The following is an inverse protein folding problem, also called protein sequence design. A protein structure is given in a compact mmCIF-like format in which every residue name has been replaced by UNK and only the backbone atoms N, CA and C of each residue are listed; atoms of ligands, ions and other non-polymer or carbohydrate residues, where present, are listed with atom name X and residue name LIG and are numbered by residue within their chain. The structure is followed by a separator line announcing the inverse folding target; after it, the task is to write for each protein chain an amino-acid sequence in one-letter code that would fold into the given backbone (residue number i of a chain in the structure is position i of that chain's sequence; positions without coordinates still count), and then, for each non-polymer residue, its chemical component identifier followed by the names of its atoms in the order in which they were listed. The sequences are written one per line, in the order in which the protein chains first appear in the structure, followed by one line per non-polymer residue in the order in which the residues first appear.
data_IF_545266420923
#
_entry.id   IF_545266420923
#
_cell.length_a   1.000
_cell.length_b   1.000
_cell.length_c   1.000
_cell.angle_alpha   90.00
_cell.angle_beta   90.00
_cell.angle_gamma   90.00
#
_symmetry.space_group_name_H-M   'P 1'
#
loop_
_entity.id
_entity.type
_entity.pdbx_description
1 polymer ?
#
# COMPACT_ATOMS: atom_id res chain seq x y z
N UNK A 1 3.88 -17.07 0.22
CA UNK A 1 3.56 -17.74 1.28
C UNK A 1 5.04 -17.60 2.23
N UNK A 2 6.31 -17.73 0.91
CA UNK A 2 7.56 -17.93 1.76
C UNK A 2 8.01 -16.35 2.37
N UNK A 3 7.85 -15.27 1.18
CA UNK A 3 7.65 -13.66 1.92
C UNK A 3 7.56 -13.58 2.92
N UNK A 4 5.85 -14.18 3.37
CA UNK A 4 4.91 -13.84 4.07
C UNK A 4 6.26 -14.60 5.86
N UNK A 5 6.14 -15.84 6.02
CA UNK A 5 6.97 -16.26 6.65
C UNK A 5 8.28 -15.90 7.05
N UNK A 6 8.97 -15.16 6.00
CA UNK A 6 10.27 -14.39 6.58
C UNK A 6 10.32 -13.18 7.16
N UNK A 7 8.95 -12.24 7.44
CA UNK A 7 8.84 -11.48 7.78
C UNK A 7 8.75 -12.33 10.08
N UNK A 8 8.58 -13.10 10.17
CA UNK A 8 8.02 -13.66 11.28
C UNK A 8 9.02 -14.71 12.20
N UNK A 9 10.03 -15.32 10.96
CA UNK A 9 11.22 -16.03 11.53
C UNK A 9 12.35 -15.67 10.42
N UNK A 10 13.36 -15.01 10.87
CA UNK A 10 15.06 -14.56 10.59
C UNK A 10 15.34 -16.07 9.18
N UNK A 11 15.14 -17.17 9.97
CA UNK A 11 15.56 -18.16 9.42
C UNK A 11 15.39 -18.47 8.32
N UNK A 12 14.29 -18.16 7.55
CA UNK A 12 13.35 -18.48 6.91
C UNK A 12 13.57 -18.69 5.25
N UNK A 13 14.81 -17.78 5.18
CA UNK A 13 15.67 -17.70 3.64
C UNK A 13 16.29 -18.69 3.15
N UNK A 14 16.49 -19.97 4.43
CA UNK A 14 16.70 -21.07 4.02
C UNK A 14 16.02 -21.90 2.78
N UNK A 15 14.87 -21.41 3.04
CA UNK A 15 13.55 -22.09 2.20
C UNK A 15 13.96 -21.07 0.38
N UNK A 16 14.33 -20.28 0.36
CA UNK A 16 14.84 -19.45 -0.75
C UNK A 16 14.88 -19.94 -1.88
N UNK A 17 15.91 -20.82 -2.05
CA UNK A 17 15.69 -22.11 -3.33
C UNK A 17 14.23 -23.10 -3.28
N UNK A 18 13.69 -23.16 -2.18
CA UNK A 18 12.30 -23.70 -3.03
C UNK A 18 11.41 -22.39 -3.31
N UNK A 19 11.38 -21.46 -2.83
CA UNK A 19 10.79 -20.35 -3.31
C UNK A 19 10.96 -20.20 -4.93
N UNK A 20 12.42 -20.32 -5.47
CA UNK A 20 12.44 -19.63 -6.54
C UNK A 20 12.35 -20.78 -7.29
N UNK A 21 11.75 -22.43 -6.81
CA UNK A 21 11.36 -23.54 -7.71
C UNK A 21 12.28 -23.94 -9.02
N UNK A 22 13.55 -23.68 -8.59
CA UNK A 22 14.73 -23.66 -9.68
C UNK A 22 15.81 -25.10 -8.89
N UNK A 23 15.54 -25.23 -7.90
CA UNK A 23 16.26 -26.25 -7.03
C UNK A 23 15.12 -27.90 -6.83
N UNK A 24 15.40 -28.67 -7.30
CA UNK A 24 14.14 -29.80 -7.34
C UNK A 24 14.70 -30.10 -5.48
N UNK A 25 15.90 -30.34 -5.43
CA UNK A 25 16.60 -31.36 -4.17
C UNK A 25 16.02 -30.15 -2.84
N UNK A 26 15.54 -28.95 -3.06
CA UNK A 26 15.70 -27.73 -1.99
C UNK A 26 14.38 -28.58 -0.85
N UNK A 27 14.93 -28.21 0.29
CA UNK A 27 13.91 -28.16 1.43
C UNK A 27 12.73 -27.75 0.85
N UNK A 28 11.71 -28.75 1.44
CA UNK A 28 10.39 -28.59 1.57
C UNK A 28 10.23 -27.43 2.55
N UNK A 29 8.83 -26.43 2.25
CA UNK A 29 8.88 -25.33 2.47
C UNK A 29 7.87 -25.99 3.76
N UNK A 30 7.67 -25.02 5.12
CA UNK A 30 6.63 -26.05 6.27
C UNK A 30 5.33 -25.56 6.01
N UNK A 31 4.45 -25.89 6.36
CA UNK A 31 2.91 -24.92 6.19
C UNK A 31 2.50 -24.46 7.04
N UNK A 32 3.32 -24.11 8.47
CA UNK A 32 3.18 -23.26 9.11
C UNK A 32 4.69 -23.33 10.47
N UNK A 33 4.45 -22.16 10.72
CA UNK A 33 6.23 -21.36 11.48
C UNK A 33 5.14 -20.97 12.95
N UNK A 34 6.45 -21.00 13.72
CA UNK A 34 6.14 -20.34 15.12
C UNK A 34 7.48 -19.05 14.90
N UNK A 35 6.31 -17.92 15.13
CA UNK A 35 6.99 -16.90 15.28
C UNK A 35 8.23 -16.98 15.95
N UNK A 36 9.26 -15.90 16.00
CA UNK A 36 10.29 -16.03 16.93
C UNK A 36 10.01 -15.15 17.82
N UNK A 37 9.25 -13.81 17.51
CA UNK A 37 8.58 -12.93 18.28
C UNK A 37 6.79 -12.28 18.38
N UNK A 38 6.43 -12.28 19.57
CA UNK A 38 4.66 -11.73 19.15
C UNK A 38 4.78 -10.44 18.06
N UNK A 39 3.66 -11.25 17.03
CA UNK A 39 3.40 -10.24 16.18
C UNK A 39 2.45 -9.15 16.18
N UNK A 40 3.00 -8.60 16.18
CA UNK A 40 1.84 -6.89 15.98
C UNK A 40 1.02 -6.88 14.58
N UNK A 41 0.03 -5.55 14.89
CA UNK A 41 -0.77 -5.73 13.58
C UNK A 41 -0.25 -4.89 12.92
N UNK A 42 0.67 -4.01 12.91
CA UNK A 42 1.93 -3.10 11.98
C UNK A 42 2.66 -4.04 11.30
N UNK A 43 2.99 -4.90 11.54
CA UNK A 43 4.04 -6.05 11.05
C UNK A 43 3.51 -7.16 10.11
N UNK A 44 2.00 -7.28 10.37
CA UNK A 44 0.75 -8.15 9.64
C UNK A 44 0.28 -6.90 8.52
N UNK A 45 0.25 -5.95 8.59
CA UNK A 45 -0.23 -4.71 7.87
C UNK A 45 1.02 -4.68 7.02
N UNK A 46 2.20 -4.34 7.33
CA UNK A 46 3.39 -4.65 6.53
C UNK A 46 3.69 -5.59 5.14
N UNK A 47 3.55 -6.91 5.83
CA UNK A 47 3.63 -8.47 5.17
C UNK A 47 2.58 -8.10 3.71
N UNK A 48 1.15 -7.41 4.10
CA UNK A 48 0.08 -7.19 3.32
C UNK A 48 0.64 -6.50 2.30
N UNK A 49 1.64 -5.74 2.38
CA UNK A 49 1.96 -4.39 1.56
C UNK A 49 3.54 -5.27 0.94
N UNK A 50 3.66 -6.53 1.12
CA UNK A 50 4.81 -6.67 0.61
C UNK A 50 5.06 -6.90 -0.91
N UNK A 51 6.16 -6.28 -1.51
CA UNK A 51 6.98 -6.43 -3.18
C UNK A 51 7.59 -7.50 -2.93
N UNK A 52 8.44 -8.51 -2.15
CA UNK A 52 9.44 -9.25 -2.10
C UNK A 52 10.40 -8.35 -2.11
N UNK A 53 10.51 -7.00 -1.77
CA UNK A 53 11.52 -6.16 -1.55
C UNK A 53 12.99 -6.90 -0.43
N UNK A 54 14.23 -6.77 -1.32
CA UNK A 54 15.77 -6.89 -0.81
C UNK A 54 15.71 -8.94 -1.25
N UNK A 55 14.92 -8.98 -2.33
CA UNK A 55 14.89 -10.59 -1.91
C UNK A 55 15.40 -10.86 -4.03
N UNK A 56 15.90 -11.78 -4.38
CA UNK A 56 15.89 -11.83 -5.58
C UNK A 56 14.30 -12.53 -6.59
N UNK A 57 13.02 -12.71 -6.01
CA UNK A 57 11.98 -12.31 -6.52
C UNK A 57 11.25 -10.22 -6.85
N UNK A 58 12.22 -9.54 -5.87
CA UNK A 58 11.83 -8.51 -6.33
C UNK A 58 11.62 -7.63 -7.23
N UNK A 59 10.77 -7.25 -7.80
CA UNK A 59 10.04 -6.67 -9.36
C UNK A 59 10.56 -5.34 -9.31
N UNK A 60 11.07 -4.22 -8.11
CA UNK A 60 10.99 -3.07 -8.08
C UNK A 60 12.83 -2.57 -8.17
N UNK A 61 13.34 -3.76 -8.78
CA UNK A 61 14.73 -3.49 -9.59
C UNK A 61 14.55 -2.49 -10.87
N UNK A 62 16.07 -1.86 -11.21
CA UNK A 62 16.25 -0.97 -12.48
C UNK A 62 16.25 -2.30 -13.27
N UNK A 63 15.21 -3.40 -13.78
CA UNK A 63 15.35 -4.11 -15.20
C UNK A 63 14.45 -3.00 -15.86
N UNK A 64 14.30 -4.06 -17.00
CA UNK A 64 13.25 -3.11 -18.00
C UNK A 64 11.57 -3.29 -17.59
N UNK A 65 11.64 -4.41 -16.76
CA UNK A 65 9.92 -4.69 -16.13
C UNK A 65 9.63 -3.76 -15.13
N UNK A 66 10.65 -3.32 -14.36
CA UNK A 66 9.97 -2.71 -13.28
C UNK A 66 10.07 -1.04 -14.01
N UNK A 67 10.69 -0.82 -15.56
CA UNK A 67 10.77 0.67 -15.87
C UNK A 67 11.52 1.20 -15.08
N UNK A 68 11.55 2.93 -15.46
CA UNK A 68 12.59 3.97 -15.24
C UNK A 68 12.41 4.22 -13.81
N UNK A 69 10.33 3.93 -13.24
CA UNK A 69 10.39 4.38 -12.01
C UNK A 69 10.21 3.41 -11.17
N UNK A 70 10.74 2.22 -11.54
CA UNK A 70 10.65 0.92 -10.54
C UNK A 70 9.20 0.14 -9.61
N UNK A 71 8.61 -0.06 -10.91
CA UNK A 71 7.00 -0.39 -10.02
C UNK A 71 7.48 -1.62 -10.23
N UNK A 72 7.01 -1.94 -8.58
CA UNK A 72 7.04 -3.21 -7.68
C UNK A 72 6.58 -4.32 -8.44
N UNK A 73 5.55 -4.32 -9.59
CA UNK A 73 4.69 -5.70 -10.32
C UNK A 73 5.11 -5.36 -11.30
N UNK A 74 4.35 -6.70 -11.90
CA UNK A 74 4.03 -7.14 -13.24
C UNK A 74 2.60 -6.73 -13.80
N UNK A 75 2.82 -6.31 -15.07
CA UNK A 75 1.25 -6.51 -15.89
C UNK A 75 1.05 -7.63 -16.13
N UNK A 76 -0.44 -8.10 -15.96
CA UNK A 76 -0.92 -9.72 -16.20
C UNK A 76 -1.26 -9.71 -17.88
N UNK A 77 -1.12 -10.85 -18.55
CA UNK A 77 -0.78 -12.00 -17.82
C UNK A 77 0.93 -12.30 -17.04
N UNK A 78 1.05 -12.83 -16.16
CA UNK A 78 1.98 -13.11 -15.83
C UNK A 78 2.93 -14.36 -16.19
N UNK A 79 2.59 -14.96 -17.00
CA UNK A 79 2.77 -15.73 -18.45
C UNK A 79 3.45 -15.77 -19.90
N UNK A 80 4.31 -15.16 -20.30
CA UNK A 80 4.28 -15.17 -21.83
C UNK A 80 5.92 -15.82 -21.82
N UNK A 81 5.56 -16.18 -23.76
CA UNK A 81 6.75 -16.98 -24.13
C UNK A 81 7.32 -16.03 -25.14
N UNK A 82 8.26 -16.39 -25.09
CA UNK A 82 9.63 -15.84 -26.22
C UNK A 82 10.51 -16.65 -26.61
N UNK A 83 10.97 -16.46 -28.02
CA UNK A 83 11.44 -17.41 -28.55
C UNK A 83 11.36 -19.23 -28.75
N UNK A 84 9.90 -19.67 -27.86
CA UNK A 84 9.84 -20.71 -27.58
C UNK A 84 10.28 -20.98 -26.11
N UNK A 85 10.76 -20.37 -25.38
CA UNK A 85 10.65 -20.06 -24.10
C UNK A 85 10.08 -19.91 -23.05
N UNK A 86 8.87 -20.09 -22.09
CA UNK A 86 8.29 -20.03 -21.34
C UNK A 86 8.66 -19.34 -20.33
N UNK A 87 8.60 -18.19 -19.82
CA UNK A 87 8.75 -16.93 -18.56
C UNK A 87 7.47 -16.83 -18.25
N UNK A 88 7.50 -16.65 -16.53
CA UNK A 88 6.21 -16.00 -15.64
C UNK A 88 7.05 -15.12 -14.66
N UNK A 89 6.40 -14.26 -14.26
CA UNK A 89 6.70 -13.17 -13.14
C UNK A 89 5.57 -13.53 -11.90
N UNK A 90 6.74 -13.78 -11.15
CA UNK A 90 5.83 -13.73 -9.72
C UNK A 90 4.55 -12.70 -8.89
N UNK A 91 3.55 -12.64 -8.69
CA UNK A 91 2.70 -11.95 -8.29
C UNK A 91 2.68 -11.93 -6.78
N UNK A 92 3.53 -10.28 -6.33
CA UNK A 92 4.04 -10.22 -4.53
C UNK A 92 2.60 -10.03 -4.08
N UNK A 93 2.55 -10.06 -2.68
CA UNK A 93 1.20 -10.35 -1.65
C UNK A 93 0.53 -8.55 -2.52
N UNK A 94 1.06 -7.92 -2.59
CA UNK A 94 0.67 -6.12 -2.76
C UNK A 94 0.49 -5.95 -4.00
N UNK A 95 -1.02 -5.83 -4.73
CA UNK A 95 -0.62 -5.64 -6.02
C UNK A 95 -1.76 -4.62 -6.40
N UNK A 96 -1.93 -3.94 -7.39
CA UNK A 96 -2.98 -3.07 -8.10
C UNK A 96 -4.31 -4.11 -8.08
N UNK A 97 -4.17 -4.92 -8.37
CA UNK A 97 -5.15 -5.68 -8.81
C UNK A 97 -6.23 -6.03 -7.30
N UNK A 98 -5.84 -5.59 -6.40
CA UNK A 98 -6.56 -6.17 -5.08
C UNK A 98 -7.71 -5.62 -4.83
N UNK A 99 -8.60 -5.93 -4.26
CA UNK A 99 -9.70 -4.96 -4.22
C UNK A 99 -9.94 -4.20 -2.78
N UNK A 100 -9.40 -5.30 -1.95
CA UNK A 100 -9.22 -5.09 -0.86
C UNK A 100 -8.39 -6.08 0.39
N UNK A 101 -8.19 -5.12 1.42
CA UNK A 101 -7.00 -5.93 2.30
C UNK A 101 -6.75 -5.60 3.66
N UNK A 102 -7.51 -6.93 4.42
CA UNK A 102 -7.75 -6.35 5.84
C UNK A 102 -6.20 -6.85 6.80
N UNK A 103 -6.54 -6.77 8.08
CA UNK A 103 -6.02 -7.19 9.11
C UNK A 103 -6.67 -7.54 10.59
N UNK A 104 -7.03 -8.56 11.13
CA UNK A 104 -7.93 -8.91 12.43
C UNK A 104 -7.38 -8.68 13.49
N UNK A 105 -7.82 -8.20 14.54
CA UNK A 105 -7.06 -8.22 15.60
C UNK A 105 -7.88 -8.64 16.39
N UNK A 106 -7.93 -9.96 17.33
CA UNK A 106 -8.85 -10.33 18.29
C UNK A 106 -8.44 -10.34 19.79
N UNK A 107 -8.83 -9.99 20.98
CA UNK A 107 -8.52 -9.75 22.52
C UNK A 107 -9.25 -10.65 22.87
N UNK A 108 -9.30 -11.46 23.39
CA UNK A 108 -9.89 -12.06 24.31
C UNK A 108 -10.37 -11.73 26.07
N UNK A 109 -9.78 -10.33 26.27
CA UNK A 109 -9.60 -9.90 27.36
C UNK A 109 -10.37 -8.86 27.78
N UNK A 110 -10.76 -8.53 26.53
CA UNK A 110 -11.95 -7.63 26.33
C UNK A 110 -13.17 -8.09 26.07
N UNK A 111 -14.57 -7.60 26.47
CA UNK A 111 -15.73 -7.84 25.61
C UNK A 111 -15.76 -7.58 24.21
N UNK A 112 -15.88 -8.60 23.15
CA UNK A 112 -15.84 -9.04 21.87
C UNK A 112 -16.42 -7.47 21.26
N UNK A 113 -16.93 -6.93 21.54
CA UNK A 113 -17.70 -5.71 20.55
C UNK A 113 -16.26 -4.52 20.66
N UNK A 114 -15.29 -4.74 21.90
CA UNK A 114 -14.04 -3.90 21.69
C UNK A 114 -13.16 -4.37 21.66
N UNK A 115 -12.92 -5.86 22.03
CA UNK A 115 -11.52 -6.42 21.81
C UNK A 115 -11.43 -6.77 20.40
N UNK A 116 -12.59 -7.28 19.48
CA UNK A 116 -12.64 -7.35 18.32
C UNK A 116 -12.14 -6.32 17.21
N UNK A 117 -11.07 -6.07 15.88
CA UNK A 117 -11.50 -4.69 15.30
C UNK A 117 -10.51 -5.43 14.45
N UNK A 118 -11.43 -5.00 12.95
CA UNK A 118 -11.13 -4.89 11.30
C UNK A 118 -10.06 -4.01 11.26
N UNK A 119 -8.60 -3.98 10.89
CA UNK A 119 -8.16 -2.75 10.02
C UNK A 119 -8.48 -3.24 8.63
N UNK A 120 -9.18 -1.83 7.88
CA UNK A 120 -10.22 -2.44 6.74
C UNK A 120 -9.60 -1.13 5.99
N UNK A 121 -9.15 -1.77 4.29
CA UNK A 121 -8.95 -0.71 3.29
C UNK A 121 -9.65 -1.43 2.16
N UNK A 122 -9.89 -0.88 1.25
CA UNK A 122 -10.47 -0.81 -0.10
C UNK A 122 -9.04 -0.38 -1.07
N UNK A 123 -8.44 -1.45 -2.09
CA UNK A 123 -7.65 -1.36 -2.86
C UNK A 123 -6.58 -2.16 -2.27
N UNK A 124 -5.56 -1.89 -2.88
CA UNK A 124 -4.17 -2.52 -2.68
C UNK A 124 -3.93 -1.96 -1.54
N UNK A 125 -3.21 -3.06 -0.79
CA UNK A 125 -2.73 -3.16 0.53
C UNK A 125 -1.40 -1.78 0.94
N UNK A 126 -0.51 -1.59 -0.14
CA UNK A 126 0.71 -0.72 -0.25
C UNK A 126 -0.06 0.51 -0.50
N UNK A 127 -1.10 0.98 -1.19
CA UNK A 127 -1.65 2.07 -1.57
C UNK A 127 -2.98 2.90 -0.49
N UNK A 128 -3.07 1.95 0.63
CA UNK A 128 -4.17 2.37 1.53
C UNK A 128 -3.72 2.82 2.92
N UNK A 129 -4.47 3.30 3.64
CA UNK A 129 -4.59 3.51 5.16
C UNK A 129 -5.79 2.37 5.57
N UNK A 130 -4.85 1.48 6.43
CA UNK A 130 -6.11 0.65 7.34
C UNK A 130 -6.73 1.44 8.63
N UNK A 131 -8.07 1.74 7.66
CA UNK A 131 -9.01 1.82 9.34
C UNK A 131 -9.60 1.44 9.98
N UNK A 132 -9.91 1.45 11.26
CA UNK A 132 -10.13 0.63 12.35
C UNK A 132 -11.66 0.02 12.52
N UNK A 133 -12.09 -0.93 11.98
CA UNK A 133 -13.65 -1.00 12.58
C UNK A 133 -13.76 -2.19 13.27
N UNK A 134 -14.68 -1.45 14.53
CA UNK A 134 -15.05 -2.85 15.24
C UNK A 134 -15.79 -3.75 15.61
N UNK A 135 -15.50 -4.80 16.19
CA UNK A 135 -17.02 -5.55 15.87
C UNK A 135 -18.19 -5.41 16.29
N UNK A 136 -18.19 -4.69 17.40
CA UNK A 136 -19.72 -4.03 17.70
C UNK A 136 -20.43 -3.07 17.08
N UNK A 137 -19.38 -2.78 15.71
CA UNK A 137 -20.31 -1.98 14.71
C UNK A 137 -21.70 -1.98 13.89
N UNK A 138 -22.60 -1.41 14.18
CA UNK A 138 -23.68 -2.39 13.37
C UNK A 138 -24.30 -1.46 12.12
N UNK A 139 -23.31 -0.20 11.54
CA UNK A 139 -23.70 0.58 10.65
C UNK A 139 -22.39 0.31 9.87
N UNK A 140 -21.97 -0.09 8.64
CA UNK A 140 -21.03 0.36 8.17
C UNK A 140 -20.53 1.78 7.39
N UNK A 141 -19.45 2.06 7.30
CA UNK A 141 -18.91 2.97 7.10
C UNK A 141 -19.54 3.41 5.30
N UNK A 142 -20.24 4.76 4.83
CA UNK A 142 -21.42 4.68 4.19
C UNK A 142 -19.94 4.77 2.48
N UNK A 143 -18.19 5.10 2.83
CA UNK A 143 -17.26 5.22 2.16
C UNK A 143 -16.81 3.70 1.66
N UNK A 144 -17.13 2.97 2.76
CA UNK A 144 -17.31 1.34 1.90
C UNK A 144 -18.43 0.69 1.45
N UNK A 145 -19.78 1.53 1.29
CA UNK A 145 -20.55 1.02 0.50
C UNK A 145 -21.57 2.37 -0.23
N UNK A 146 -20.65 2.81 -0.67
CA UNK A 146 -21.40 4.11 -0.94
C UNK A 146 -22.58 3.56 -2.59
N UNK A 147 -23.61 4.01 -2.21
CA UNK A 147 -24.78 3.67 -3.17
C UNK A 147 -24.79 4.08 -4.46
N UNK A 148 -25.03 3.61 -5.57
CA UNK A 148 -24.94 3.89 -6.81
C UNK A 148 -23.22 3.66 -7.38
N UNK A 149 -22.31 2.93 -6.47
CA UNK A 149 -21.17 3.03 -7.25
C UNK A 149 -20.70 1.54 -7.47
N UNK A 150 -20.34 1.22 -8.20
CA UNK A 150 -19.67 0.04 -8.77
C UNK A 150 -18.34 -0.56 -9.40
N UNK A 151 -18.45 -1.12 -10.80
CA UNK A 151 -17.22 -1.69 -10.56
C UNK A 151 -16.72 -0.73 -12.02
N UNK A 152 -17.87 -0.48 -12.45
CA UNK A 152 -18.05 0.96 -13.91
C UNK A 152 -18.63 1.83 -13.79
N UNK A 153 -19.09 2.44 -12.70
CA UNK A 153 -19.52 3.85 -11.96
C UNK A 153 -18.65 4.26 -11.14
N UNK A 154 -17.49 5.18 -11.42
CA UNK A 154 -16.55 6.11 -10.49
C UNK A 154 -17.59 7.04 -9.51
N UNK A 155 -17.52 7.06 -8.14
CA UNK A 155 -17.78 7.65 -7.43
C UNK A 155 -16.46 8.55 -6.47
N UNK A 156 -16.35 9.55 -6.62
CA UNK A 156 -15.58 10.15 -5.30
C UNK A 156 -15.87 9.97 -3.73
N UNK A 157 -17.08 9.77 -3.46
CA UNK A 157 -17.38 9.53 -2.08
C UNK A 157 -17.35 8.14 -1.59
N UNK A 158 -16.70 7.23 -2.42
CA UNK A 158 -16.28 5.67 -2.30
C UNK A 158 -15.06 5.91 -2.39
N UNK A 159 -14.46 4.59 -1.35
CA UNK A 159 -13.48 4.44 -0.56
C UNK A 159 -12.20 3.79 -1.41
N UNK A 160 -12.64 2.49 -2.53
CA UNK A 160 -12.44 2.04 -3.45
C UNK A 160 -12.00 2.85 -4.57
N UNK A 161 -13.02 3.31 -5.61
CA UNK A 161 -12.76 4.83 -6.50
C UNK A 161 -11.54 5.73 -5.98
N UNK A 162 -11.53 6.22 -4.98
CA UNK A 162 -10.60 7.31 -5.08
C UNK A 162 -9.31 6.69 -4.37
N UNK A 163 -8.96 5.55 -3.42
CA UNK A 163 -7.82 4.41 -3.48
C UNK A 163 -7.24 4.08 -4.96
N UNK A 164 -8.10 3.71 -5.65
CA UNK A 164 -8.02 3.48 -6.94
C UNK A 164 -7.05 4.00 -7.60
N UNK A 165 -7.52 6.01 -7.72
CA UNK A 165 -7.25 6.46 -8.71
C UNK A 165 -5.99 7.17 -7.94
N UNK A 166 -5.42 7.15 -6.60
CA UNK A 166 -4.42 7.63 -5.86
C UNK A 166 -3.52 6.31 -6.35
N UNK A 167 -4.21 4.99 -6.58
CA UNK A 167 -2.91 3.76 -6.49
C UNK A 167 -2.59 3.49 -7.93
N UNK A 168 -3.48 3.96 -9.01
CA UNK A 168 -3.18 4.35 -10.45
C UNK A 168 -2.30 5.15 -10.98
N UNK A 169 -2.31 6.68 -9.95
CA UNK A 169 -1.43 7.26 -10.66
C UNK A 169 0.06 7.30 -9.72
N UNK A 170 0.33 6.71 -8.53
CA UNK A 170 1.32 6.23 -8.01
C UNK A 170 2.04 5.30 -8.54
N UNK A 171 1.60 4.00 -9.06
CA UNK A 171 2.18 3.38 -9.53
C UNK A 171 3.29 3.21 -10.74
N UNK A 172 2.38 3.92 -11.84
CA UNK A 172 3.62 4.45 -13.08
C UNK A 172 5.08 5.41 -12.33
N UNK A 173 4.87 5.73 -11.67
CA UNK A 173 5.87 6.74 -10.67
C UNK A 173 6.10 6.48 -9.69
N UNK A 174 6.70 5.17 -9.25
CA UNK A 174 6.40 4.76 -8.13
C UNK A 174 7.46 5.01 -7.15
N UNK A 175 8.74 5.07 -7.53
CA UNK A 175 10.16 5.84 -7.22
C UNK A 175 9.63 6.90 -6.69
N UNK A 176 8.61 7.51 -7.24
CA UNK A 176 8.40 9.49 -6.87
C UNK A 176 7.66 9.76 -5.94
N UNK A 177 6.68 8.88 -6.62
CA UNK A 177 5.23 8.98 -6.39
C UNK A 177 5.24 8.05 -4.43
N UNK A 178 5.59 7.26 -4.04
CA UNK A 178 5.04 6.53 -3.53
C UNK A 178 5.55 7.07 -2.26
N UNK A 179 6.69 7.67 -2.09
CA UNK A 179 6.97 8.06 -0.45
C UNK A 179 6.13 9.53 -0.42
N UNK A 180 5.79 9.96 -0.93
CA UNK A 180 4.56 10.99 -0.84
C UNK A 180 3.24 10.36 0.24
N UNK A 181 2.59 9.50 -0.55
CA UNK A 181 1.45 8.42 -0.02
C UNK A 181 2.07 7.76 1.25
N UNK A 182 3.39 7.07 1.05
CA UNK A 182 3.75 6.30 2.25
C UNK A 182 3.60 7.51 3.68
N UNK A 183 3.75 8.67 2.88
CA UNK A 183 4.13 9.73 4.73
C UNK A 183 2.89 9.91 4.95
N UNK A 184 2.09 10.18 4.62
CA UNK A 184 0.58 10.34 4.35
C UNK A 184 0.08 9.36 5.36
N UNK A 185 0.14 8.05 4.66
CA UNK A 185 -0.75 6.67 4.93
C UNK A 185 0.07 6.61 6.49
N UNK A 186 0.75 6.65 6.45
CA UNK A 186 2.04 6.08 7.80
C UNK A 186 1.02 6.86 9.03
N UNK A 187 1.19 8.59 8.69
CA UNK A 187 0.85 9.31 9.43
C UNK A 187 -0.70 9.02 10.32
N UNK A 188 -1.49 8.79 9.09
CA UNK A 188 -3.03 8.73 9.55
C UNK A 188 -2.91 7.16 10.45
N UNK A 189 -2.13 6.00 10.05
CA UNK A 189 -2.05 4.82 10.63
C UNK A 189 -1.63 5.30 12.12
N UNK A 190 -0.49 5.73 12.35
CA UNK A 190 -0.31 6.30 13.55
C UNK A 190 -0.71 7.08 14.82
N UNK A 191 -2.00 7.58 13.75
CA UNK A 191 -2.80 8.31 14.77
C UNK A 191 -3.77 7.41 15.23
N UNK A 192 -4.42 6.44 14.58
CA UNK A 192 -5.07 5.38 14.90
C UNK A 192 -4.22 4.22 16.12
N UNK A 193 -3.34 3.86 15.92
CA UNK A 193 -2.33 3.35 17.02
C UNK A 193 -2.79 4.03 18.03
N UNK A 194 -2.24 5.14 18.05
CA UNK A 194 -1.73 6.16 18.88
C UNK A 194 -3.57 6.17 19.88
N UNK A 195 -4.61 6.64 19.28
CA UNK A 195 -5.83 6.44 19.74
C UNK A 195 -6.47 5.35 20.27
N UNK A 196 -6.06 4.47 19.89
CA UNK A 196 -6.82 2.88 20.29
C UNK A 196 -7.26 2.56 21.59
N UNK A 197 -5.93 2.86 22.84
CA UNK A 197 -6.54 2.86 23.80
C UNK A 197 -7.18 3.70 24.99
N UNK A 198 -7.12 4.67 24.18
CA UNK A 198 -8.00 5.73 24.58
C UNK A 198 -9.78 5.73 24.64
N UNK A 199 -9.53 5.18 23.16
CA UNK A 199 -11.37 4.57 22.90
C UNK A 199 -11.28 3.27 23.10
N UNK A 200 -10.90 2.46 23.38
CA UNK A 200 -11.31 1.34 23.92
C UNK A 200 -11.56 1.26 25.62
N UNK A 201 -10.29 2.13 26.07
CA UNK A 201 -11.01 2.84 27.56
C UNK A 201 -12.08 3.23 27.55
N UNK A 202 -12.36 4.36 27.12
CA UNK A 202 -13.64 4.85 27.15
C UNK A 202 -14.60 4.30 26.65
N UNK A 203 -14.97 3.63 26.15
CA UNK A 203 -15.45 2.14 25.09
C UNK A 203 -16.23 0.85 26.24
N UNK A 204 -15.10 0.81 27.44
CA UNK A 204 -15.17 0.16 27.94
C UNK A 204 -15.70 0.90 29.09
N UNK A 205 -15.45 1.77 29.82
CA UNK A 205 -16.23 2.61 30.27
C UNK A 205 -17.83 2.76 30.38
N UNK A 206 -18.21 3.11 28.95
CA UNK A 206 -19.65 2.78 28.81
C UNK A 206 -20.42 1.59 28.68
N UNK A 207 -19.82 0.67 28.02
CA UNK A 207 -20.03 -0.88 28.26
C UNK A 207 -20.27 -0.81 29.89
N UNK A 208 -19.82 -0.81 30.66
CA UNK A 208 -20.27 -1.29 31.67
C UNK A 208 -21.22 -0.55 32.36
N UNK A 209 -21.51 0.32 32.09
CA UNK A 209 -23.01 1.63 32.27
C UNK A 209 -24.31 1.36 31.47
N UNK A 210 -23.72 1.54 29.94
CA UNK A 210 -24.62 1.44 29.08
C UNK A 210 -24.24 0.45 27.92
N UNK A 211 -24.69 -0.65 27.45
CA UNK A 211 -23.58 -1.56 26.20
C UNK A 211 -23.93 -0.24 24.84
N UNK A 212 -25.56 0.42 24.82
CA UNK A 212 -25.78 0.36 23.45
C UNK A 212 -24.98 1.76 23.28
N UNK A 213 -24.82 2.62 24.29
CA UNK A 213 -24.09 3.96 24.16
C UNK A 213 -22.57 3.37 23.99
N UNK A 214 -21.74 2.52 24.32
CA UNK A 214 -20.12 1.78 24.20
C UNK A 214 -20.34 1.37 22.58
N UNK A 215 -21.31 0.82 22.14
CA UNK A 215 -21.72 0.26 20.30
C UNK A 215 -21.68 1.46 19.62
N UNK A 216 -22.80 2.36 19.92
CA UNK A 216 -22.82 3.97 19.38
C UNK A 216 -21.80 4.64 19.07
N UNK A 217 -20.57 4.68 20.10
CA UNK A 217 -19.47 5.53 20.33
C UNK A 217 -18.37 4.33 19.57
N UNK A 218 -18.17 3.28 19.20
CA UNK A 218 -17.29 2.49 17.94
C UNK A 218 -17.66 2.56 17.02
N UNK A 219 -19.61 2.82 16.62
CA UNK A 219 -19.44 3.03 15.53
C UNK A 219 -19.37 4.62 14.62
N UNK A 220 -19.62 5.53 15.84
CA UNK A 220 -19.38 6.60 15.01
C UNK A 220 -17.69 7.18 15.25
N UNK A 221 -17.02 6.47 16.23
CA UNK A 221 -15.83 6.34 16.02
C UNK A 221 -15.09 6.23 14.36
N UNK A 222 -15.71 4.48 14.51
CA UNK A 222 -15.48 4.06 13.16
C UNK A 222 -15.51 4.31 11.72
N UNK A 223 -17.04 5.13 11.89
CA UNK A 223 -17.43 6.20 10.85
C UNK A 223 -16.05 7.03 10.41
N UNK A 224 -15.99 7.75 11.31
CA UNK A 224 -15.59 8.96 11.56
C UNK A 224 -14.18 8.72 10.73
N UNK A 225 -12.89 7.68 11.39
CA UNK A 225 -12.07 7.50 10.69
C UNK A 225 -12.18 7.08 9.48
N UNK A 226 -13.28 6.47 8.63
CA UNK A 226 -13.45 6.09 7.56
C UNK A 226 -13.35 7.24 6.64
N UNK A 227 -14.87 8.33 6.92
CA UNK A 227 -14.51 9.44 6.60
C UNK A 227 -13.45 10.34 6.34
N UNK A 228 -12.32 9.86 7.65
CA UNK A 228 -11.31 11.43 7.36
C UNK A 228 -10.40 10.36 6.54
N UNK A 229 -10.13 9.00 6.15
CA UNK A 229 -9.01 8.33 5.15
C UNK A 229 -9.75 8.81 4.18
N UNK A 230 -11.12 8.71 3.29
CA UNK A 230 -12.03 9.28 2.37
C UNK A 230 -11.13 10.77 1.96
N UNK A 231 -11.44 11.73 2.99
CA UNK A 231 -11.12 13.14 2.37
C UNK A 231 -9.22 13.03 2.72
N UNK A 232 -8.54 11.96 3.29
CA UNK A 232 -7.26 12.52 3.24
C UNK A 232 -6.73 12.06 1.79
N UNK A 233 -7.64 11.20 1.92
CA UNK A 233 -6.96 10.53 0.56
C UNK A 233 -7.58 11.46 -0.90
N UNK A 234 -8.71 11.94 -1.15
CA UNK A 234 -8.67 12.68 -1.64
C UNK A 234 -8.37 14.05 -1.75
N UNK A 235 -7.80 14.58 -0.91
CA UNK A 235 -6.64 15.72 -0.95
C UNK A 235 -5.51 15.49 -1.26
N UNK A 236 -5.13 13.53 -1.02
CA UNK A 236 -3.78 13.42 -1.82
C UNK A 236 -3.58 13.20 -2.94
N UNK A 237 -4.65 12.84 -3.55
CA UNK A 237 -5.07 12.84 -5.20
C UNK A 237 -4.65 14.02 -5.80
N UNK A 238 -5.60 15.12 -5.17
CA UNK A 238 -5.13 16.73 -5.89
C UNK A 238 -3.82 17.19 -5.74
N UNK A 239 -3.14 16.96 -4.59
CA UNK A 239 -1.65 17.02 -4.08
C UNK A 239 -1.10 16.16 -5.19
N UNK A 240 -0.85 14.88 -5.04
CA UNK A 240 -0.02 14.07 -5.98
C UNK A 240 0.30 14.56 -7.69
N UNK A 241 -1.10 14.76 -8.28
CA UNK A 241 -1.58 15.67 -9.78
C UNK A 241 -0.41 16.81 -9.53
N UNK A 242 -0.91 17.76 -8.75
CA UNK A 242 0.07 19.00 -8.72
C UNK A 242 1.61 18.92 -8.78
N UNK A 243 1.75 17.82 -7.47
CA UNK A 243 3.24 17.77 -6.98
C UNK A 243 3.88 17.21 -8.82
N UNK A 244 3.26 16.23 -9.57
CA UNK A 244 4.14 15.52 -10.09
C UNK A 244 3.51 15.48 -11.58
N UNK A 245 2.54 16.26 -12.09
CA UNK A 245 2.38 16.58 -13.98
C UNK A 245 3.29 16.68 -14.62
N UNK A 246 3.25 16.32 -15.65
CA UNK A 246 4.24 17.03 -16.92
C UNK A 246 5.35 16.62 -16.59
N UNK A 247 5.49 15.31 -15.98
CA UNK A 247 6.99 14.52 -15.12
C UNK A 247 7.67 15.70 -14.68
N UNK A 248 7.74 16.43 -14.44
CA UNK A 248 8.33 17.58 -13.15
C UNK A 248 7.67 16.64 -11.68
N UNK A 249 9.16 16.96 -10.53
CA UNK A 249 8.71 17.18 -9.37
C UNK A 249 8.57 19.13 -8.62
N UNK A 250 7.58 19.11 -8.40
CA UNK A 250 7.34 20.67 -8.13
C UNK A 250 8.17 20.07 -6.18
N UNK A 251 8.72 20.96 -5.92
CA UNK A 251 9.36 20.70 -4.38
C UNK A 251 8.53 21.29 -3.46
N UNK A 252 8.17 21.21 -2.45
CA UNK A 252 7.47 21.56 -1.34
C UNK A 252 8.26 21.80 0.37
N UNK A 253 7.59 22.57 0.96
CA UNK A 253 7.55 22.46 2.18
C UNK A 253 7.01 21.66 3.06
N UNK A 254 7.03 20.77 3.62
CA UNK A 254 5.19 20.08 4.24
C UNK A 254 4.55 19.58 3.13
N UNK A 255 3.46 20.65 2.73
CA UNK A 255 2.10 20.49 1.62
C UNK A 255 2.59 21.58 1.14
N UNK A 256 3.10 22.98 1.44
CA UNK A 256 3.52 23.99 0.23
C UNK A 256 4.32 24.10 -0.39
N UNK A 257 3.93 23.95 -1.64
CA UNK A 257 4.70 24.46 -3.05
C UNK A 257 5.70 25.25 -2.39
N UNK A 258 6.75 25.06 -2.83
CA UNK A 258 8.09 26.47 -3.29
C UNK A 258 7.79 27.12 -4.79
N UNK A 259 7.93 28.15 -4.75
CA UNK A 259 7.40 29.28 -5.67
C UNK A 259 8.73 30.08 -6.38
N UNK A 260 8.78 30.13 -7.08
CA UNK A 260 9.82 30.99 -7.80
C UNK A 260 9.97 32.27 -7.28
N UNK A 261 11.03 33.14 -7.41
CA UNK A 261 11.34 34.46 -6.98
C UNK A 261 10.06 35.12 -7.39
N UNK A 262 9.47 35.21 -8.69
CA UNK A 262 8.25 35.97 -8.61
C UNK A 262 6.94 35.65 -8.28
N UNK A 263 6.72 34.25 -7.38
CA UNK A 263 5.63 34.40 -7.23
C UNK A 263 4.23 33.21 -8.19
N UNK A 264 4.83 33.65 -9.44
CA UNK A 264 3.63 33.35 -10.48
C UNK A 264 3.78 31.85 -10.72
N UNK A 265 4.82 31.07 -10.10
CA UNK A 265 4.97 29.43 -10.57
C UNK A 265 5.61 28.65 -9.72
N UNK A 266 5.61 27.87 -9.70
CA UNK A 266 6.32 26.69 -8.87
C UNK A 266 8.12 26.47 -9.52
N UNK A 267 8.43 26.68 -8.47
CA UNK A 267 9.93 25.59 -8.76
C UNK A 267 9.86 24.44 -9.14
N UNK A 268 10.76 23.78 -10.67
CA UNK A 268 10.26 22.55 -10.97
C UNK A 268 11.45 21.87 -10.73
N UNK A 269 11.57 20.59 -10.48
CA UNK A 269 12.78 19.82 -10.36
C UNK A 269 12.36 18.81 -11.81
N UNK A 270 13.65 18.59 -12.88
CA UNK A 270 13.35 17.80 -14.01
C UNK A 270 14.23 16.46 -13.69
N UNK A 271 13.80 15.15 -12.97
CA UNK A 271 14.68 14.07 -13.17
C UNK A 271 14.59 13.31 -14.39
N UNK A 272 15.83 13.38 -15.49
CA UNK A 272 16.18 12.46 -16.27
C UNK A 272 16.13 10.91 -15.87
N UNK A 273 16.91 10.26 -16.81
CA UNK A 273 16.70 8.83 -16.96
C UNK A 273 17.85 8.71 -15.64
N UNK A 274 17.94 7.17 -14.53
CA UNK A 274 18.48 6.83 -13.85
C UNK A 274 19.49 6.15 -14.75
N UNK A 275 20.94 6.27 -14.08
CA UNK A 275 22.06 5.93 -15.15
C UNK A 275 21.58 4.45 -15.35
N UNK A 276 21.49 3.11 -14.95
CA UNK A 276 21.33 2.07 -15.12
C UNK A 276 20.10 2.15 -16.20
N UNK A 277 18.95 3.05 -15.78
CA UNK A 277 18.07 3.12 -17.33
C UNK A 277 18.42 3.29 -18.72
N UNK A 278 19.01 4.87 -18.01
CA UNK A 278 19.89 5.17 -19.45
C UNK A 278 21.02 4.02 -20.69
N UNK A 279 21.80 3.48 -19.44
CA UNK A 279 22.89 2.79 -20.19
C UNK A 279 21.97 1.32 -20.92
N UNK A 280 20.66 0.92 -20.14
CA UNK A 280 19.76 -0.25 -21.11
C UNK A 280 19.04 0.77 -22.03
N UNK A 281 18.65 1.80 -22.23
CA UNK A 281 18.39 2.52 -23.10
C UNK A 281 19.44 3.27 -24.55
N UNK A 282 20.56 2.87 -24.19
CA UNK A 282 21.72 3.40 -25.25
C UNK A 282 22.45 1.91 -25.44
N UNK A 283 21.96 0.94 -25.00
CA UNK A 283 21.98 -0.41 -25.12
C UNK A 283 21.32 -0.74 -26.78
N UNK A 284 19.64 -0.73 -26.63
CA UNK A 284 18.37 -0.38 -26.74
C UNK A 284 18.73 -0.70 -28.64
N UNK A 285 18.72 1.19 -28.04
CA UNK A 285 19.38 2.34 -29.13
C UNK A 285 20.25 2.44 -29.93
N UNK A 286 21.98 1.75 -30.09
CA UNK A 286 22.89 2.01 -30.44
C UNK A 286 23.03 3.34 -30.18
N UNK A 287 23.48 3.78 -31.17
CA UNK A 287 24.15 5.33 -31.65
C UNK A 287 22.66 6.42 -32.02
N UNK A 288 21.24 5.88 -32.13
CA UNK A 288 20.15 6.89 -32.61
C UNK A 288 20.31 8.03 -32.46
N UNK A 289 20.58 8.24 -30.86
CA UNK A 289 20.80 9.41 -29.86
C UNK A 289 22.00 10.07 -29.36
N UNK A 290 23.14 9.38 -30.21
CA UNK A 290 24.08 10.04 -29.44
C UNK A 290 24.49 11.58 -30.17
N UNK A 291 24.65 12.39 -28.89
CA UNK A 291 24.86 13.77 -29.31
C UNK A 291 26.06 13.64 -30.19
N UNK A 292 25.80 15.03 -31.24
CA UNK A 292 26.88 15.13 -32.40
C UNK A 292 27.91 15.86 -31.44
N UNK A 293 28.90 15.79 -31.70
CA UNK A 293 30.22 16.80 -31.51
C UNK A 293 30.11 18.07 -31.49
#
# INVERSE_FOLDING_TARGET
VWSFFRHFDKGFDRYLPWALGKDKDAEDMPLWIVPDHKVSVQEVQACMRDHYEGTPLATDTLDMGGGIWQMPYRPTPLSYTVDGVKYFNERPTSTQQSAFSYVSQMRSWLPREIGGVIWWGNDDGNMIAYTPIYCGNTVQPECYNTPGADAVTFSDRNAYWVCNWVSNMVYPRYSQMFPTLREVRDSLENSYFAQQKSVEDEALTLYNKDKAAALKYLNDYSNTQAQNMLATWRELATFLIVKYNDMVVKPTEGRTFLRTKTGLGARVKREGYPEQFARQFVKTTGTKFQSPE
#
